data_IF_105823783954
#
_entry.id   IF_105823783954
#
_cell.length_a   1.000
_cell.length_b   1.000
_cell.length_c   1.000
_cell.angle_alpha   90.00
_cell.angle_beta   90.00
_cell.angle_gamma   90.00
#
_symmetry.space_group_name_H-M   'P 1'
#
loop_
_entity.id
_entity.type
_entity.pdbx_description
1 polymer ?
#
# COMPACT_ATOMS: atom_id res chain seq x y z
N UNK A 1 -6.01 16.75 -7.75
CA UNK A 1 -4.88 16.66 -9.58
C UNK A 1 -5.03 15.18 -9.76
N UNK A 2 -5.92 14.38 -9.71
CA UNK A 2 -6.17 13.59 -10.37
C UNK A 2 -5.59 11.70 -10.01
N UNK A 3 -4.83 12.15 -8.43
CA UNK A 3 -4.37 10.84 -7.98
C UNK A 3 -2.84 10.85 -8.92
N UNK A 4 -1.74 11.83 -9.67
CA UNK A 4 -0.89 11.81 -10.07
C UNK A 4 0.43 11.35 -8.93
N UNK A 5 0.18 11.48 -8.23
CA UNK A 5 1.10 11.80 -7.06
C UNK A 5 1.78 10.35 -7.08
N UNK A 6 2.85 9.98 -6.71
CA UNK A 6 3.72 8.63 -6.54
C UNK A 6 3.80 8.25 -5.25
N UNK A 7 3.55 7.35 -5.16
CA UNK A 7 3.84 6.41 -3.38
C UNK A 7 4.47 4.98 -3.63
N UNK A 8 5.56 4.34 -2.96
CA UNK A 8 5.81 3.32 -3.03
C UNK A 8 4.94 2.47 -1.90
N UNK A 9 4.48 1.21 -2.30
CA UNK A 9 3.59 0.92 -1.44
C UNK A 9 4.58 -0.42 -1.37
N UNK A 10 4.17 -1.03 0.17
CA UNK A 10 4.78 -1.78 1.20
C UNK A 10 3.90 -3.19 1.65
N UNK A 11 3.96 -4.10 1.15
CA UNK A 11 3.65 -5.52 1.59
C UNK A 11 3.63 -5.39 3.66
N UNK A 12 2.41 -5.41 4.21
CA UNK A 12 2.44 -5.72 5.96
C UNK A 12 3.14 -6.71 5.84
N UNK A 13 3.38 -7.66 5.29
CA UNK A 13 4.39 -9.02 5.67
C UNK A 13 5.59 -8.40 5.73
N UNK A 14 6.37 -8.07 4.47
CA UNK A 14 7.49 -7.38 4.43
C UNK A 14 7.89 -6.31 5.48
N UNK A 15 6.72 -5.34 5.69
CA UNK A 15 6.95 -4.88 6.93
C UNK A 15 7.28 -5.62 8.26
N UNK A 16 6.36 -6.39 8.35
CA UNK A 16 6.63 -7.09 9.94
C UNK A 16 7.56 -7.71 10.24
N UNK A 17 8.25 -8.49 8.85
CA UNK A 17 9.74 -8.78 8.63
C UNK A 17 10.94 -7.86 8.92
N UNK A 18 10.21 -6.79 8.44
CA UNK A 18 11.78 -6.13 8.89
C UNK A 18 11.69 -5.21 10.89
N UNK A 19 10.35 -5.16 10.92
CA UNK A 19 10.23 -4.80 12.45
C UNK A 19 10.91 -5.57 12.99
N UNK A 20 10.54 -7.18 13.02
CA UNK A 20 11.01 -7.94 13.73
C UNK A 20 12.50 -8.41 13.72
N UNK A 21 13.55 -7.68 12.41
CA UNK A 21 14.70 -8.10 12.31
C UNK A 21 15.32 -7.19 13.25
N UNK A 22 14.74 -5.72 13.29
CA UNK A 22 14.93 -5.04 14.10
C UNK A 22 14.87 -4.92 15.73
N UNK A 23 13.80 -5.66 16.16
CA UNK A 23 13.57 -5.96 17.35
C UNK A 23 14.88 -7.04 17.62
N UNK A 24 15.27 -8.31 17.09
CA UNK A 24 16.40 -9.15 17.51
C UNK A 24 17.25 -8.18 17.13
N UNK A 25 18.00 -7.86 16.48
CA UNK A 25 18.84 -6.08 16.29
C UNK A 25 20.59 -7.11 16.60
N UNK A 26 20.24 -8.04 15.67
CA UNK A 26 21.53 -9.19 15.66
C UNK A 26 22.99 -8.39 15.28
N UNK A 27 23.78 -8.90 16.47
CA UNK A 27 24.92 -8.45 16.72
C UNK A 27 24.87 -6.85 16.91
N UNK A 28 24.03 -5.79 17.39
CA UNK A 28 23.53 -4.24 17.67
C UNK A 28 23.88 -3.71 16.68
N UNK A 29 23.40 -4.07 15.07
CA UNK A 29 23.71 -3.48 13.85
C UNK A 29 22.54 -2.26 13.54
N UNK A 30 21.95 -2.36 14.36
CA UNK A 30 20.62 -1.17 14.24
C UNK A 30 20.90 -0.17 15.68
N UNK A 31 21.96 -0.45 15.77
CA UNK A 31 22.26 0.77 17.17
C UNK A 31 22.39 1.51 16.49
N UNK A 32 21.43 3.12 17.06
CA UNK A 32 21.79 4.73 16.34
C UNK A 32 21.47 4.24 15.13
N UNK A 33 20.90 3.83 14.55
CA UNK A 33 20.35 3.58 12.74
C UNK A 33 19.19 4.17 12.72
N UNK A 34 19.33 5.21 11.47
CA UNK A 34 17.51 5.33 10.69
C UNK A 34 17.76 4.60 9.51
N UNK A 35 16.65 3.40 9.52
CA UNK A 35 16.69 2.60 8.59
C UNK A 35 15.23 2.93 8.02
N UNK A 36 14.78 3.00 6.45
CA UNK A 36 13.51 3.68 6.31
C UNK A 36 13.36 1.91 5.50
N UNK A 37 12.34 1.83 5.58
CA UNK A 37 11.54 0.77 5.51
C UNK A 37 10.40 0.62 4.50
N UNK A 38 10.30 0.40 3.29
CA UNK A 38 9.36 0.25 2.44
C UNK A 38 9.98 -0.97 1.30
N UNK A 39 9.00 -0.32 0.11
CA UNK A 39 9.38 -1.42 -1.04
C UNK A 39 9.66 -0.21 -2.58
N UNK A 40 10.69 0.17 -2.63
CA UNK A 40 11.28 1.14 -3.85
C UNK A 40 10.86 0.45 -5.55
N UNK A 41 10.30 -0.65 -5.77
CA UNK A 41 10.01 -1.21 -6.73
C UNK A 41 8.26 -0.94 -6.97
N UNK A 42 7.95 -1.22 -5.74
CA UNK A 42 5.99 -1.06 -5.84
C UNK A 42 5.82 0.19 -5.81
N UNK A 43 6.57 1.15 -6.62
CA UNK A 43 5.88 2.53 -6.77
C UNK A 43 4.51 3.07 -7.92
N UNK A 44 3.67 3.04 -7.72
CA UNK A 44 2.74 3.39 -8.76
C UNK A 44 2.08 5.07 -7.94
N UNK A 45 1.24 5.66 -9.04
CA UNK A 45 0.32 6.80 -8.78
C UNK A 45 -0.76 6.40 -7.86
N UNK A 46 -1.87 7.23 -7.71
CA UNK A 46 -2.86 6.87 -6.48
C UNK A 46 -4.13 6.06 -7.27
N UNK A 47 -3.87 7.13 -8.76
CA UNK A 47 -5.06 6.62 -10.28
C UNK A 47 -4.45 5.01 -10.36
N UNK A 48 -3.27 4.76 -10.62
CA UNK A 48 -2.59 3.54 -10.86
C UNK A 48 -2.98 2.43 -9.53
N UNK A 49 -3.27 2.70 -8.85
CA UNK A 49 -3.50 1.63 -7.69
C UNK A 49 -4.95 1.45 -7.65
N UNK A 50 -5.99 2.85 -7.75
CA UNK A 50 -7.28 2.72 -7.79
C UNK A 50 -7.63 1.89 -8.96
N UNK A 51 -6.86 1.96 -10.19
CA UNK A 51 -7.26 1.48 -11.78
C UNK A 51 -6.98 -0.34 -11.22
N UNK A 52 -6.36 -0.47 -10.53
CA UNK A 52 -5.60 -1.85 -10.32
C UNK A 52 -6.35 -2.84 -9.05
N UNK A 53 -6.79 -2.14 -8.17
CA UNK A 53 -8.02 -2.36 -7.16
C UNK A 53 -9.62 -2.50 -7.91
N UNK A 54 -9.69 -1.68 -9.10
CA UNK A 54 -10.59 -1.95 -9.59
C UNK A 54 -10.82 -3.05 -10.70
N UNK A 55 -9.57 -3.80 -11.68
CA UNK A 55 -9.16 -4.78 -11.98
C UNK A 55 -9.98 -5.53 -11.27
N UNK A 56 -8.84 -5.86 -10.27
CA UNK A 56 -8.92 -7.04 -9.13
C UNK A 56 -10.54 -7.38 -8.88
N UNK A 57 -11.54 -6.09 -8.53
CA UNK A 57 -12.33 -6.33 -7.91
C UNK A 57 -13.44 -6.72 -9.18
N UNK A 58 -13.12 -6.45 -10.14
CA UNK A 58 -14.04 -6.85 -11.23
C UNK A 58 -13.59 -8.61 -11.94
N UNK A 59 -12.47 -8.90 -11.59
CA UNK A 59 -12.24 -10.04 -11.61
C UNK A 59 -12.69 -11.43 -10.25
N UNK A 60 -13.00 -10.46 -9.14
CA UNK A 60 -13.12 -11.17 -7.75
C UNK A 60 -14.35 -12.36 -8.04
N UNK A 61 -14.34 -13.46 -7.58
CA UNK A 61 -14.91 -14.63 -7.44
C UNK A 61 -16.25 -14.05 -6.46
N UNK A 62 -16.57 -13.39 -6.04
CA UNK A 62 -17.31 -12.08 -4.86
C UNK A 62 -18.43 -11.10 -5.53
N UNK A 63 -17.40 -10.45 -6.85
CA UNK A 63 -17.92 -9.48 -7.49
C UNK A 63 -19.42 -9.47 -7.60
N UNK A 64 -20.25 -10.41 -8.13
CA UNK A 64 -21.67 -10.22 -7.72
C UNK A 64 -22.29 -10.10 -6.75
N UNK A 65 -21.70 -10.23 -5.67
CA UNK A 65 -22.54 -9.56 -4.15
C UNK A 65 -22.41 -8.24 -3.94
N UNK A 66 -21.73 -7.82 -5.11
CA UNK A 66 -21.19 -5.79 -4.48
C UNK A 66 -22.10 -5.11 -5.71
N UNK A 67 -22.51 -4.16 -5.69
CA UNK A 67 -22.92 -3.72 -6.57
C UNK A 67 -22.03 -2.87 -7.38
N UNK A 68 -22.21 -2.64 -8.47
CA UNK A 68 -21.13 -1.51 -9.50
C UNK A 68 -20.42 -0.78 -9.04
N UNK A 69 -19.25 -0.49 -9.81
CA UNK A 69 -18.62 0.43 -9.28
C UNK A 69 -19.18 1.60 -9.95
N UNK A 70 -18.89 2.78 -9.16
CA UNK A 70 -20.13 4.06 -9.09
C UNK A 70 -19.26 5.34 -9.44
N UNK A 71 -18.04 4.82 -10.08
CA UNK A 71 -17.13 5.49 -10.45
C UNK A 71 -16.03 6.39 -9.89
N UNK A 72 -14.95 6.92 -10.50
CA UNK A 72 -14.04 7.80 -9.75
C UNK A 72 -14.52 9.29 -9.34
N UNK A 73 -14.34 9.71 -8.29
CA UNK A 73 -14.39 11.34 -8.22
C UNK A 73 -13.11 11.87 -7.89
N UNK A 74 -12.56 12.91 -8.62
CA UNK A 74 -11.73 13.86 -8.07
C UNK A 74 -11.96 14.64 -6.54
N UNK A 75 -10.65 14.74 -5.79
CA UNK A 75 -11.03 15.65 -4.85
C UNK A 75 -9.78 16.70 -4.61
N UNK A 76 -10.24 17.59 -4.79
CA UNK A 76 -8.86 18.25 -4.12
C UNK A 76 -8.24 18.26 -2.87
N UNK A 77 -7.23 18.30 -2.71
CA UNK A 77 -6.24 18.19 -1.48
C UNK A 77 -6.58 19.13 -0.28
N UNK A 78 -6.63 20.61 -0.98
CA UNK A 78 -6.75 21.49 -0.48
C UNK A 78 -7.98 21.48 0.32
N UNK A 79 -9.13 21.02 0.13
CA UNK A 79 -10.44 20.77 0.06
C UNK A 79 -10.41 20.06 1.21
N UNK A 80 -9.97 19.01 1.54
CA UNK A 80 -9.65 17.87 2.43
C UNK A 80 -8.74 18.07 3.60
N UNK A 81 -7.81 18.56 3.48
CA UNK A 81 -6.28 18.73 4.18
C UNK A 81 -6.50 20.18 4.84
N UNK A 82 -6.97 21.18 4.10
CA UNK A 82 -6.90 22.72 4.54
C UNK A 82 -6.13 23.58 3.10
N UNK A 83 -6.17 24.81 3.71
CA UNK A 83 -5.41 25.87 2.73
C UNK A 83 -3.87 25.42 3.28
N UNK A 84 -2.61 25.34 2.65
CA UNK A 84 -1.45 25.67 2.68
C UNK A 84 -1.11 23.72 2.61
N UNK A 85 -1.77 22.94 2.40
CA UNK A 85 -1.12 21.88 2.26
C UNK A 85 -0.46 21.10 0.80
N UNK A 86 0.94 21.27 0.94
CA UNK A 86 1.55 20.44 0.45
C UNK A 86 1.87 19.26 0.41
N UNK A 87 1.40 18.07 -1.39
CA UNK A 87 1.85 17.21 -1.08
C UNK A 87 3.33 16.82 -1.89
N UNK A 88 3.59 15.99 -1.93
CA UNK A 88 5.15 15.92 -2.14
C UNK A 88 4.71 14.49 -3.23
N UNK A 89 4.84 15.04 -4.65
CA UNK A 89 4.58 14.22 -5.69
C UNK A 89 5.21 13.41 -5.76
N UNK A 90 6.71 12.75 -5.84
CA UNK A 90 7.73 11.65 -5.28
C UNK A 90 8.15 11.23 -4.30
N UNK A 91 7.59 9.97 -3.56
CA UNK A 91 8.61 9.43 -2.14
C UNK A 91 8.78 8.45 -2.62
N UNK A 92 10.15 8.52 -2.83
CA UNK A 92 10.62 6.53 -3.13
C UNK A 92 11.59 6.81 -1.59
N UNK A 93 11.59 5.37 -0.90
CA UNK A 93 12.47 4.63 0.14
C UNK A 93 13.52 5.03 -0.68
N UNK A 94 14.83 4.83 -0.07
CA UNK A 94 16.42 4.39 -0.07
C UNK A 94 16.31 3.41 1.04
N UNK A 95 16.51 2.31 0.89
CA UNK A 95 16.77 0.95 1.47
C UNK A 95 17.57 -0.01 2.06
N UNK A 96 18.53 1.01 1.72
CA UNK A 96 20.29 0.81 1.62
C UNK A 96 20.82 0.44 3.48
N UNK A 97 19.94 0.71 3.95
CA UNK A 97 20.69 0.72 5.34
C UNK A 97 20.01 -0.14 5.91
N UNK A 98 18.36 -0.80 5.54
CA UNK A 98 17.87 -1.90 5.80
C UNK A 98 18.66 -3.21 4.98
N UNK A 99 19.18 -3.36 4.09
CA UNK A 99 19.75 -3.96 3.35
C UNK A 99 20.87 -4.58 4.42
N UNK A 100 21.70 -3.42 4.49
CA UNK A 100 23.08 -3.45 5.59
C UNK A 100 22.51 -3.88 6.42
N UNK A 101 22.08 -3.59 7.33
CA UNK A 101 21.62 -3.61 9.04
C UNK A 101 20.74 -4.59 9.18
N UNK A 102 19.90 -4.89 8.30
CA UNK A 102 18.79 -6.36 8.45
C UNK A 102 18.83 -7.33 7.61
N UNK A 103 19.88 -7.11 6.83
CA UNK A 103 19.70 -8.31 5.51
C UNK A 103 18.33 -8.12 4.91
N UNK A 104 17.96 -7.46 4.97
CA UNK A 104 16.14 -7.46 4.56
C UNK A 104 15.98 -6.50 3.01
N UNK A 105 15.30 -7.37 2.59
CA UNK A 105 15.00 -6.53 1.30
C UNK A 105 12.82 -7.05 1.11
N UNK A 106 12.35 -6.03 0.39
CA UNK A 106 11.07 -6.24 0.21
C UNK A 106 11.00 -7.48 -0.92
N UNK A 107 9.91 -8.52 -0.66
CA UNK A 107 9.71 -9.46 -1.67
C UNK A 107 8.49 -9.66 -2.16
N UNK A 108 7.29 -9.00 -2.12
CA UNK A 108 5.97 -8.78 -2.38
C UNK A 108 5.35 -7.77 -3.11
N UNK A 109 5.32 -8.61 -4.57
CA UNK A 109 4.83 -7.01 -5.77
C UNK A 109 3.57 -6.83 -5.30
N UNK A 110 3.49 -5.74 -6.15
CA UNK A 110 1.84 -4.75 -5.47
C UNK A 110 0.82 -5.57 -5.97
N UNK A 111 0.93 -5.99 -7.07
CA UNK A 111 0.39 -6.52 -7.44
C UNK A 111 -0.69 -7.54 -6.64
N UNK A 112 0.10 -8.70 -6.05
CA UNK A 112 0.17 -9.90 -5.00
C UNK A 112 -0.75 -8.96 -3.48
N UNK A 113 -0.07 -7.85 -3.43
CA UNK A 113 -0.78 -7.24 -1.68
C UNK A 113 -2.35 -6.09 -2.60
N UNK A 114 -2.08 -6.44 -3.40
CA UNK A 114 -3.55 -5.57 -3.75
C UNK A 114 -4.66 -6.23 -4.17
N UNK A 115 -4.44 -7.20 -4.32
CA UNK A 115 -5.18 -9.06 -4.53
C UNK A 115 -5.80 -9.49 -3.01
N UNK A 116 -4.87 -9.71 -2.36
CA UNK A 116 -5.28 -9.73 -1.17
C UNK A 116 -5.54 -9.30 -0.26
N UNK A 117 -5.41 -8.07 0.26
CA UNK A 117 -6.07 -6.93 0.60
C UNK A 117 -7.81 -6.95 0.14
N UNK A 118 -7.46 -6.65 -0.88
CA UNK A 118 -8.79 -6.76 -1.24
C UNK A 118 -9.94 -8.00 -0.73
N UNK A 119 -9.38 -8.76 -1.18
CA UNK A 119 -10.03 -10.23 -0.89
C UNK A 119 -10.31 -10.30 0.27
N UNK A 120 -9.51 -9.58 1.42
CA UNK A 120 -9.50 -9.75 2.60
C UNK A 120 -10.67 -8.80 3.20
N UNK A 121 -10.72 -7.62 2.74
CA UNK A 121 -12.18 -6.74 2.66
C UNK A 121 -12.92 -7.12 2.21
N UNK A 122 -13.25 -7.98 1.20
CA UNK A 122 -14.59 -8.47 0.60
C UNK A 122 -15.05 -9.77 1.33
N UNK A 123 -14.35 -10.38 1.72
CA UNK A 123 -14.95 -12.04 2.66
C UNK A 123 -15.10 -10.94 4.18
N UNK A 124 -14.60 -9.83 4.54
CA UNK A 124 -14.83 -9.41 5.77
C UNK A 124 -16.29 -9.29 6.11
N UNK A 125 -16.86 -8.55 4.96
CA UNK A 125 -18.23 -8.02 4.62
C UNK A 125 -19.37 -9.04 4.97
N UNK A 126 -20.22 -8.73 5.84
CA UNK A 126 -21.21 -9.89 5.97
C UNK A 126 -22.46 -9.38 4.86
N UNK A 127 -22.33 -10.87 3.63
CA UNK A 127 -22.79 -10.77 2.62
C UNK A 127 -24.27 -10.82 2.84
N UNK A 128 -25.01 -11.39 4.03
CA UNK A 128 -26.28 -11.22 4.35
C UNK A 128 -26.63 -10.02 4.30
N UNK A 129 -26.67 -8.92 4.35
CA UNK A 129 -27.01 -7.63 4.54
C UNK A 129 -27.20 -6.67 3.49
N UNK A 130 -27.08 -7.44 1.89
CA UNK A 130 -27.21 -6.78 0.85
C UNK A 130 -28.05 -7.47 -0.38
N UNK A 131 -28.41 -8.52 0.12
CA UNK A 131 -29.97 -9.32 -0.39
C UNK A 131 -31.54 -9.05 -0.25
N UNK A 132 -31.95 -7.93 -0.08
CA UNK A 132 -33.27 -7.15 -0.12
C UNK A 132 -33.48 -6.34 -0.83
#
# INVERSE_FOLDING_TARGET
EGGKQKRCFTDIRDGIEALYRIIENEGGRCDGEIINIGNPENEASIQELAEMLLTCFEKHPLRNHFPPFAGFRDVESSSYYGKGYQDVEHRKPNIRNAKRCLNWEPTIEMQETVEETLDFFLRSVDITEHTS
#
